data_IF_301521613079
#
_entry.id   IF_301521613079
#
_cell.length_a   1.000
_cell.length_b   1.000
_cell.length_c   1.000
_cell.angle_alpha   90.00
_cell.angle_beta   90.00
_cell.angle_gamma   90.00
#
_symmetry.space_group_name_H-M   'P 1'
#
loop_
_entity.id
_entity.type
_entity.pdbx_description
1 polymer ?
#
# COMPACT_ATOMS: atom_id res chain seq x y z
N UNK A 1 -6.23 -23.05 -19.90
CA UNK A 1 -6.47 -21.65 -19.43
C UNK A 1 -4.98 -20.93 -19.50
N UNK A 2 -4.50 -19.77 -20.18
CA UNK A 2 -3.31 -19.00 -20.25
C UNK A 2 -4.02 -18.13 -18.46
N UNK A 3 -2.83 -18.46 -17.87
CA UNK A 3 -2.87 -17.91 -16.46
C UNK A 3 -2.84 -16.32 -17.02
N UNK A 4 -3.75 -15.39 -16.98
CA UNK A 4 -3.49 -14.08 -17.39
C UNK A 4 -2.53 -13.28 -16.04
N UNK A 5 -1.52 -13.01 -16.06
CA UNK A 5 -0.61 -12.18 -14.54
C UNK A 5 -1.27 -11.33 -14.42
N UNK A 6 -1.76 -11.36 -13.02
CA UNK A 6 -2.53 -10.13 -12.64
C UNK A 6 -1.65 -8.87 -12.78
N UNK A 7 -2.58 -7.65 -12.73
CA UNK A 7 -1.82 -6.40 -13.02
C UNK A 7 -1.56 -5.83 -10.99
N UNK A 8 -0.43 -5.74 -10.81
CA UNK A 8 0.09 -5.59 -9.43
C UNK A 8 0.19 -3.85 -9.78
N UNK A 9 -0.51 -3.03 -8.58
CA UNK A 9 -0.61 -2.01 -7.97
C UNK A 9 -0.06 -1.56 -6.50
N UNK A 10 0.63 -0.62 -6.93
CA UNK A 10 2.10 -0.39 -5.28
C UNK A 10 0.83 1.07 -4.95
N UNK A 11 0.36 1.42 -4.24
CA UNK A 11 -0.20 2.65 -4.12
C UNK A 11 0.67 3.32 -2.91
N UNK A 12 1.16 4.40 -3.11
CA UNK A 12 2.38 5.41 -2.27
C UNK A 12 0.93 6.08 -1.73
N UNK A 13 0.82 6.08 -0.08
CA UNK A 13 0.21 7.26 0.39
C UNK A 13 0.43 7.66 1.39
N UNK A 14 -0.04 8.46 2.06
CA UNK A 14 0.41 9.56 3.18
C UNK A 14 0.65 8.74 4.76
N UNK A 15 -0.48 8.53 5.10
CA UNK A 15 -1.01 7.85 6.41
C UNK A 15 -2.78 7.33 5.92
N UNK A 16 -2.51 6.08 6.76
CA UNK A 16 -3.90 5.46 6.72
C UNK A 16 -4.94 6.06 7.73
N UNK A 17 -5.02 7.25 7.75
CA UNK A 17 -6.11 8.19 8.42
C UNK A 17 -7.47 8.51 7.67
N UNK A 18 -8.28 8.75 7.74
CA UNK A 18 -9.54 9.46 7.54
C UNK A 18 -9.69 10.72 6.63
N UNK A 19 -9.25 10.12 5.00
CA UNK A 19 -9.32 11.22 4.24
C UNK A 19 -10.21 10.88 2.87
N UNK A 20 -10.15 11.75 2.21
CA UNK A 20 -11.06 11.62 0.99
C UNK A 20 -10.48 10.63 -0.39
N UNK A 21 -8.91 10.82 -0.03
CA UNK A 21 -8.06 9.66 -1.27
C UNK A 21 -8.16 8.38 -0.61
N UNK A 22 -8.09 8.40 1.02
CA UNK A 22 -7.72 7.43 1.63
C UNK A 22 -9.43 6.27 1.51
N UNK A 23 -10.33 6.97 1.95
CA UNK A 23 -11.19 6.01 1.45
C UNK A 23 -11.56 5.92 0.08
N UNK A 24 -11.75 6.83 -0.92
CA UNK A 24 -11.22 5.74 -1.88
C UNK A 24 -10.53 4.78 -2.33
N UNK A 25 -9.20 4.69 -1.81
CA UNK A 25 -8.51 3.69 -2.61
C UNK A 25 -8.97 2.55 -1.67
N UNK A 26 -9.43 2.43 -0.22
CA UNK A 26 -9.54 1.57 0.99
C UNK A 26 -11.47 1.04 -0.11
N UNK A 27 -11.73 2.14 -0.53
CA UNK A 27 -13.42 1.22 -1.26
C UNK A 27 -12.87 0.94 -3.04
N UNK A 28 -12.25 1.45 -3.40
CA UNK A 28 -11.32 0.48 -4.85
C UNK A 28 -11.11 -0.47 -4.61
N UNK A 29 -9.98 -0.82 -3.83
CA UNK A 29 -9.38 -1.87 -2.77
C UNK A 29 -10.29 -3.06 -2.35
N UNK A 30 -11.43 -2.86 -1.86
CA UNK A 30 -12.82 -3.63 -1.27
C UNK A 30 -13.17 -4.47 -2.59
N UNK A 31 -13.14 -3.46 -3.73
CA UNK A 31 -14.39 -3.32 -4.84
C UNK A 31 -13.37 -3.96 -5.87
N UNK A 32 -12.36 -4.19 -6.54
CA UNK A 32 -11.02 -4.52 -7.11
C UNK A 32 -11.81 -5.79 -7.71
N UNK A 33 -11.77 -6.49 -9.06
CA UNK A 33 -11.28 -7.58 -9.44
C UNK A 33 -10.19 -8.02 -9.12
N UNK A 34 -10.38 -9.08 -7.79
CA UNK A 34 -8.88 -9.11 -7.77
C UNK A 34 -8.19 -10.37 -8.22
N UNK A 35 -9.10 -11.66 -9.55
CA UNK A 35 -8.65 -12.29 -10.61
C UNK A 35 -7.54 -11.90 -11.48
N UNK A 36 -7.91 -10.11 -11.76
CA UNK A 36 -7.48 -9.23 -12.60
C UNK A 36 -5.64 -8.60 -11.77
N UNK A 37 -6.29 -7.98 -10.63
CA UNK A 37 -5.33 -6.82 -10.27
C UNK A 37 -5.44 -7.19 -8.54
N UNK A 38 -4.01 -7.28 -8.68
CA UNK A 38 -3.02 -7.83 -7.04
C UNK A 38 -2.53 -6.18 -5.95
N UNK A 39 -3.85 -5.40 -5.23
CA UNK A 39 -3.20 -4.01 -4.93
C UNK A 39 -2.69 -4.20 -3.57
N UNK A 40 -1.42 -3.31 -3.38
CA UNK A 40 -1.23 -3.15 -2.28
C UNK A 40 -1.05 -1.40 -1.68
N UNK A 41 -0.90 -0.99 -0.69
CA UNK A 41 -0.57 -0.04 0.01
C UNK A 41 1.19 0.43 0.79
N UNK A 42 1.52 1.36 0.41
CA UNK A 42 2.23 1.78 1.37
C UNK A 42 2.44 3.19 2.00
N UNK A 43 2.38 3.20 3.27
CA UNK A 43 1.49 4.54 3.71
C UNK A 43 3.60 4.35 4.23
N UNK A 44 3.40 6.20 4.22
CA UNK A 44 4.63 7.07 4.38
C UNK A 44 4.75 7.00 6.08
N UNK A 45 3.66 6.75 6.20
CA UNK A 45 3.86 7.31 8.14
C UNK A 45 3.08 6.04 8.49
N UNK A 46 3.25 5.53 9.96
CA UNK A 46 2.37 4.49 10.85
C UNK A 46 1.64 4.63 10.98
N UNK A 47 0.31 3.87 11.14
CA UNK A 47 -1.16 3.98 11.78
C UNK A 47 -1.84 4.46 11.14
N UNK A 48 -2.96 5.39 11.59
CA UNK A 48 -4.19 6.00 11.16
C UNK A 48 -5.60 5.10 11.23
N UNK A 49 -6.66 5.57 11.56
CA UNK A 49 -7.73 5.09 11.52
C UNK A 49 -8.14 4.22 10.75
N UNK A 50 -7.42 3.86 9.74
CA UNK A 50 -8.52 3.33 8.70
C UNK A 50 -7.55 1.72 8.76
N UNK A 51 -6.13 2.09 9.11
CA UNK A 51 -5.31 0.67 9.28
C UNK A 51 -6.55 -0.95 9.55
N UNK A 52 -7.04 -0.71 10.50
CA UNK A 52 -7.90 -2.04 10.46
C UNK A 52 -8.56 -2.04 9.48
N UNK A 53 -9.11 -1.44 8.66
CA UNK A 53 -10.14 -1.40 8.02
C UNK A 53 -9.37 -2.32 6.67
N UNK A 54 -7.90 -1.35 6.24
CA UNK A 54 -6.92 -2.34 5.21
C UNK A 54 -7.29 -3.60 5.42
N UNK A 55 -6.50 -4.05 6.57
CA UNK A 55 -6.43 -5.40 7.09
C UNK A 55 -7.38 -6.46 7.27
N UNK A 56 -9.06 -5.60 7.78
CA UNK A 56 -10.17 -6.45 7.65
C UNK A 56 -10.51 -7.00 6.23
N UNK A 57 -10.26 -5.58 5.34
CA UNK A 57 -10.27 -6.00 3.85
C UNK A 57 -9.50 -6.54 2.81
N UNK A 58 -8.39 -7.80 4.21
CA UNK A 58 -7.17 -8.31 3.42
C UNK A 58 -6.73 -8.01 2.07
N UNK A 59 -5.94 -5.96 2.31
CA UNK A 59 -5.56 -5.53 1.71
C UNK A 59 -3.92 -5.30 2.21
N UNK A 60 -3.09 -5.96 1.68
CA UNK A 60 -1.22 -5.52 2.05
C UNK A 60 -1.29 -4.26 2.17
N UNK A 61 -0.84 -3.76 3.61
CA UNK A 61 -0.10 -2.64 3.75
C UNK A 61 0.96 -3.25 4.10
N UNK A 62 1.93 -2.45 3.32
CA UNK A 62 3.63 -2.53 2.90
C UNK A 62 4.67 -2.02 3.76
N UNK A 63 5.53 -2.17 3.98
CA UNK A 63 6.54 -1.53 5.17
C UNK A 63 6.53 -1.52 6.40
N UNK A 64 7.55 -0.79 6.97
CA UNK A 64 7.64 -0.84 8.27
C UNK A 64 7.24 0.36 8.98
N UNK A 65 7.09 1.39 8.21
CA UNK A 65 6.79 2.76 8.09
C UNK A 65 6.89 3.71 9.07
N UNK A 66 7.74 4.36 9.33
CA UNK A 66 8.41 5.27 10.62
C UNK A 66 7.80 6.65 10.97
N UNK A 67 7.33 6.63 12.30
CA UNK A 67 6.89 7.95 13.01
C UNK A 67 7.70 8.96 13.02
N UNK A 68 9.00 8.91 13.18
CA UNK A 68 9.81 9.87 12.84
C UNK A 68 10.51 10.69 11.66
N UNK A 69 9.60 12.22 11.95
CA UNK A 69 9.62 12.71 10.85
C UNK A 69 11.87 13.37 10.54
N UNK A 70 12.44 12.27 10.60
CA UNK A 70 14.05 12.73 10.42
C UNK A 70 14.57 11.78 9.00
N UNK A 71 15.93 12.90 8.64
CA UNK A 71 15.96 12.82 7.02
C UNK A 71 16.25 11.21 7.26
N UNK A 72 17.18 10.47 8.02
CA UNK A 72 17.73 9.19 8.12
C UNK A 72 16.01 8.41 8.16
N UNK A 73 15.01 8.50 9.02
CA UNK A 73 13.91 7.69 8.43
C UNK A 73 13.27 7.70 6.96
N UNK A 74 13.17 9.06 6.69
CA UNK A 74 13.13 9.13 4.57
C UNK A 74 14.05 8.27 4.09
N UNK A 75 15.37 8.29 4.16
CA UNK A 75 15.98 7.42 3.56
C UNK A 75 16.12 5.90 3.66
N UNK A 76 15.50 6.16 4.89
CA UNK A 76 15.10 4.20 5.18
C UNK A 76 13.82 3.94 4.48
N UNK A 77 12.98 4.45 4.77
CA UNK A 77 11.72 4.40 3.52
C UNK A 77 11.60 4.40 2.42
N UNK A 78 12.80 5.17 1.64
CA UNK A 78 12.90 5.26 0.23
C UNK A 78 13.80 3.72 -0.21
N UNK A 79 14.46 3.30 0.76
CA UNK A 79 15.74 2.14 0.50
C UNK A 79 13.97 0.94 0.58
N UNK A 80 13.56 0.84 1.68
CA UNK A 80 12.51 0.12 1.93
C UNK A 80 11.84 0.16 0.85
N UNK A 81 10.69 1.31 0.57
CA UNK A 81 9.80 1.15 -1.06
C UNK A 81 11.00 0.48 -2.12
N UNK A 82 12.05 0.78 -2.58
CA UNK A 82 12.93 0.56 -3.40
C UNK A 82 12.87 -1.08 -3.67
N UNK A 83 13.33 -1.59 -2.49
CA UNK A 83 13.22 -2.89 -2.16
C UNK A 83 12.11 -3.34 -2.73
N UNK A 84 10.71 -3.45 -1.58
CA UNK A 84 9.91 -3.31 -2.09
C UNK A 84 8.72 -3.50 -3.74
N UNK A 85 9.33 -2.50 -4.30
CA UNK A 85 9.11 -2.08 -5.31
C UNK A 85 9.88 -3.34 -6.64
N UNK A 86 11.23 -3.99 -6.22
CA UNK A 86 11.95 -4.58 -6.54
C UNK A 86 11.38 -6.16 -6.12
N UNK A 87 11.17 -6.50 -5.32
CA UNK A 87 10.25 -7.52 -5.01
C UNK A 87 8.97 -7.94 -5.37
N UNK A 88 8.09 -6.88 -5.48
CA UNK A 88 6.32 -6.93 -5.71
C UNK A 88 6.52 -6.92 -7.29
N UNK A 89 6.97 -6.32 -8.10
CA UNK A 89 7.66 -5.30 -9.26
C UNK A 89 6.04 -5.21 -9.82
N UNK A 90 5.06 -4.04 -9.36
CA UNK A 90 4.16 -3.26 -9.51
C UNK A 90 4.07 -3.22 -10.76
N UNK A 91 3.46 -3.34 -11.68
CA UNK A 91 3.41 -3.01 -13.19
C UNK A 91 3.26 -1.48 -13.63
#
# INVERSE_FOLDING_TARGET
MKSTKKIKILVIIGQLDIGGTEIHILNLAKNIDRDKYDLSVFPLKKGGTLHKDFVDNHIPILGNNYNKLGKIALLISLIELIFISFRHKPD
#
